data_IF_718026982610
#
_entry.id   IF_718026982610
#
_cell.length_a   1.000
_cell.length_b   1.000
_cell.length_c   1.000
_cell.angle_alpha   90.00
_cell.angle_beta   90.00
_cell.angle_gamma   90.00
#
_symmetry.space_group_name_H-M   'P 1'
#
loop_
_entity.id
_entity.type
_entity.pdbx_description
1 polymer ?
#
# COMPACT_ATOMS: atom_id res chain seq x y z
N UNK A 1 -31.55 1.22 -17.73
CA UNK A 1 -32.48 0.98 -17.00
C UNK A 1 -31.82 1.65 -15.54
N UNK A 2 -31.97 2.15 -14.47
CA UNK A 2 -32.19 2.87 -13.89
C UNK A 2 -30.53 2.35 -12.77
N UNK A 3 -30.47 1.05 -12.76
CA UNK A 3 -29.47 -0.05 -12.14
C UNK A 3 -28.18 0.22 -12.73
N UNK A 4 -28.52 0.41 -13.85
CA UNK A 4 -26.87 0.99 -15.06
C UNK A 4 -26.20 2.43 -14.59
N UNK A 5 -27.06 2.83 -14.79
CA UNK A 5 -26.37 4.02 -14.04
C UNK A 5 -26.09 4.31 -12.46
N UNK A 6 -27.03 3.23 -11.67
CA UNK A 6 -26.26 3.07 -10.34
C UNK A 6 -25.29 2.12 -10.14
N UNK A 7 -25.20 1.10 -10.57
CA UNK A 7 -23.50 0.30 -10.81
C UNK A 7 -22.86 1.06 -11.67
N UNK A 8 -22.82 1.80 -12.67
CA UNK A 8 -22.19 2.60 -13.61
C UNK A 8 -20.96 1.58 -13.72
N UNK A 9 -21.30 0.57 -14.38
CA UNK A 9 -20.26 -0.63 -14.67
C UNK A 9 -19.61 0.06 -15.99
N UNK A 10 -18.21 0.47 -16.29
CA UNK A 10 -17.95 0.55 -17.90
C UNK A 10 -18.02 -0.66 -18.48
N UNK A 11 -18.65 -0.27 -19.70
CA UNK A 11 -18.30 -1.22 -20.89
C UNK A 11 -19.56 -2.53 -20.89
N UNK A 12 -20.06 -2.48 -20.02
CA UNK A 12 -21.12 -3.61 -19.54
C UNK A 12 -22.69 -2.86 -19.69
N UNK A 13 -23.71 -3.75 -19.46
CA UNK A 13 -25.11 -3.37 -19.62
C UNK A 13 -25.38 -4.48 -18.55
N UNK A 14 -26.82 -4.40 -17.70
CA UNK A 14 -27.18 -5.03 -16.72
C UNK A 14 -28.63 -5.17 -17.46
N UNK A 15 -28.41 -7.09 -17.70
CA UNK A 15 -29.82 -7.51 -18.71
C UNK A 15 -30.81 -7.89 -17.88
N UNK A 16 -30.77 -7.52 -16.04
CA UNK A 16 -31.95 -7.99 -15.51
C UNK A 16 -31.25 -8.51 -14.04
N UNK A 17 -31.76 -8.27 -12.60
CA UNK A 17 -31.81 -8.96 -11.54
C UNK A 17 -32.98 -9.02 -10.97
N UNK A 18 -32.43 -10.16 -9.93
CA UNK A 18 -33.33 -10.89 -9.11
C UNK A 18 -32.98 -10.34 -7.61
N UNK A 19 -33.96 -10.59 -6.89
CA UNK A 19 -34.15 -10.34 -5.02
C UNK A 19 -34.08 -11.66 -4.52
N UNK A 20 -32.51 -12.31 -4.05
CA UNK A 20 -33.27 -13.48 -3.28
C UNK A 20 -32.99 -13.28 -2.14
N UNK A 21 -33.47 -13.84 -1.33
CA UNK A 21 -34.59 -13.97 0.08
C UNK A 21 -32.89 -14.46 0.83
N UNK A 22 -32.30 -13.71 2.00
CA UNK A 22 -31.40 -13.68 2.42
C UNK A 22 -30.28 -14.03 2.01
N UNK A 23 -29.81 -13.52 0.50
CA UNK A 23 -28.96 -13.71 0.04
C UNK A 23 -28.62 -11.76 -0.47
N UNK A 24 -29.54 -11.80 -1.59
CA UNK A 24 -28.95 -9.77 -1.77
C UNK A 24 -29.69 -10.06 -3.29
N UNK A 25 -29.19 -9.18 -3.96
CA UNK A 25 -29.34 -9.00 -5.14
C UNK A 25 -28.40 -9.34 -6.11
N UNK A 26 -28.72 -10.04 -6.98
CA UNK A 26 -28.19 -10.50 -8.07
C UNK A 26 -28.66 -9.85 -9.72
N UNK A 27 -27.23 -9.08 -10.29
CA UNK A 27 -27.52 -8.65 -11.04
C UNK A 27 -26.48 -9.76 -12.12
N UNK A 28 -27.30 -9.58 -13.64
CA UNK A 28 -27.06 -10.10 -14.95
C UNK A 28 -26.37 -9.54 -15.62
N UNK A 29 -25.08 -9.28 -15.27
CA UNK A 29 -24.01 -8.29 -16.91
C UNK A 29 -23.53 -9.18 -17.98
N UNK A 30 -23.70 -8.18 -18.51
CA UNK A 30 -23.01 -9.09 -20.07
C UNK A 30 -21.86 -7.80 -20.60
N UNK A 31 -21.46 -8.23 -21.13
CA UNK A 31 -20.55 -7.10 -22.17
C UNK A 31 -20.84 -6.25 -23.21
N UNK A 32 -20.85 -4.96 -23.31
CA UNK A 32 -21.24 -4.23 -24.65
C UNK A 32 -20.06 -4.42 -25.31
N UNK A 33 -19.33 -4.72 -25.76
CA UNK A 33 -18.34 -5.24 -26.43
C UNK A 33 -18.52 -6.14 -27.21
N UNK A 34 -18.97 -6.50 -28.96
CA UNK A 34 -18.76 -7.98 -29.53
C UNK A 34 -17.51 -8.84 -29.37
N UNK A 35 -15.84 -7.70 -29.31
CA UNK A 35 -14.35 -8.12 -29.73
C UNK A 35 -13.74 -8.37 -28.29
N UNK A 36 -12.80 -8.85 -28.39
CA UNK A 36 -11.79 -8.81 -27.42
C UNK A 36 -10.73 -9.31 -27.89
N UNK A 37 -9.38 -8.52 -27.46
CA UNK A 37 -7.48 -8.26 -27.81
C UNK A 37 -7.29 -9.19 -27.09
N UNK A 38 -6.63 -9.80 -28.18
CA UNK A 38 -5.43 -11.01 -28.25
C UNK A 38 -4.22 -11.03 -26.99
N UNK A 39 -4.15 -11.14 -26.15
CA UNK A 39 -3.08 -10.79 -24.91
C UNK A 39 -1.95 -11.06 -25.55
N UNK A 40 -1.69 -12.16 -26.65
CA UNK A 40 -0.41 -12.75 -27.06
C UNK A 40 0.13 -11.80 -28.29
N UNK A 41 -0.64 -11.60 -28.92
CA UNK A 41 -0.52 -10.78 -30.26
C UNK A 41 -1.32 -9.80 -30.88
N UNK A 42 -1.81 -9.01 -29.77
CA UNK A 42 -2.09 -7.48 -29.85
C UNK A 42 -3.85 -7.31 -31.02
N UNK A 43 -4.50 -8.62 -31.58
CA UNK A 43 -5.20 -8.36 -32.56
C UNK A 43 -6.63 -8.89 -32.03
N UNK A 44 -7.82 -8.17 -32.59
CA UNK A 44 -8.60 -8.07 -31.82
C UNK A 44 -9.37 -9.69 -32.56
N UNK A 45 -10.59 -9.89 -31.63
CA UNK A 45 -10.91 -11.37 -32.33
C UNK A 45 -12.59 -11.41 -31.61
N UNK A 46 -13.59 -11.68 -32.88
CA UNK A 46 -14.69 -11.23 -32.39
C UNK A 46 -15.51 -13.44 -32.43
N UNK A 47 -14.62 -13.72 -32.94
CA UNK A 47 -15.22 -15.70 -32.80
C UNK A 47 -14.70 -16.06 -31.23
N UNK A 48 -16.36 -15.82 -30.53
CA UNK A 48 -16.85 -16.43 -29.36
C UNK A 48 -16.50 -17.93 -29.43
N UNK A 49 -15.63 -18.70 -28.46
CA UNK A 49 -15.36 -19.76 -28.09
C UNK A 49 -15.76 -20.38 -26.82
N UNK A 50 -16.07 -19.71 -26.19
CA UNK A 50 -17.04 -20.62 -24.86
C UNK A 50 -17.43 -19.39 -23.89
N UNK A 51 -18.39 -19.48 -22.77
CA UNK A 51 -19.23 -18.47 -22.18
C UNK A 51 -18.58 -18.98 -21.06
N UNK A 52 -18.30 -18.19 -19.52
CA UNK A 52 -17.92 -18.83 -18.27
C UNK A 52 -18.65 -17.62 -17.47
N UNK A 53 -19.66 -18.05 -17.09
CA UNK A 53 -20.42 -17.33 -15.82
C UNK A 53 -20.10 -17.65 -14.86
N UNK A 54 -19.78 -16.74 -13.60
CA UNK A 54 -19.52 -17.10 -12.35
C UNK A 54 -20.14 -15.33 -11.73
N UNK A 55 -20.26 -15.68 -10.27
CA UNK A 55 -20.51 -14.79 -9.44
C UNK A 55 -19.53 -14.18 -9.14
N UNK A 56 -19.73 -12.28 -8.78
CA UNK A 56 -18.77 -12.00 -8.38
C UNK A 56 -18.95 -10.22 -7.44
N UNK A 57 -19.11 -10.86 -6.45
CA UNK A 57 -19.35 -9.80 -5.38
C UNK A 57 -19.07 -8.10 -5.40
N UNK A 58 -20.13 -7.22 -5.16
CA UNK A 58 -19.89 -5.84 -5.30
C UNK A 58 -20.40 -5.66 -4.12
N UNK A 59 -20.58 -4.23 -3.90
CA UNK A 59 -20.72 -2.91 -3.19
C UNK A 59 -22.44 -3.10 -2.79
N UNK A 60 -22.38 -3.41 -1.54
CA UNK A 60 -24.06 -3.52 -1.03
C UNK A 60 -25.28 -2.38 -2.06
N UNK A 61 -25.94 -2.31 -2.22
CA UNK A 61 -26.47 -1.45 -2.39
C UNK A 61 -28.35 -1.39 -1.13
N UNK A 62 -27.87 -0.09 -0.79
CA UNK A 62 -28.93 0.09 0.74
C UNK A 62 -28.99 -0.97 1.84
N UNK A 63 -27.25 -0.98 1.82
CA UNK A 63 -27.33 -2.42 3.10
C UNK A 63 -27.70 -3.66 2.53
N UNK A 64 -28.05 -4.29 1.04
CA UNK A 64 -28.56 -5.51 0.73
C UNK A 64 -26.93 -5.98 0.13
N UNK A 65 -26.53 -7.31 0.13
CA UNK A 65 -25.08 -7.43 -0.26
C UNK A 65 -25.72 -7.71 -1.99
N UNK A 66 -24.55 -7.41 -3.01
CA UNK A 66 -24.98 -7.23 -4.44
C UNK A 66 -23.81 -8.34 -5.01
N UNK A 67 -24.41 -8.97 -6.06
CA UNK A 67 -23.34 -10.05 -6.78
C UNK A 67 -23.68 -10.03 -8.03
N UNK A 68 -22.85 -9.68 -9.10
CA UNK A 68 -22.45 -9.39 -10.37
C UNK A 68 -22.93 -11.19 -11.15
N UNK A 69 -23.64 -11.50 -11.53
CA UNK A 69 -23.47 -13.04 -12.40
C UNK A 69 -22.82 -12.29 -13.67
N UNK A 70 -21.53 -12.85 -13.79
CA UNK A 70 -20.87 -11.37 -14.98
C UNK A 70 -20.60 -12.94 -15.87
N UNK A 71 -20.43 -12.58 -17.16
CA UNK A 71 -20.02 -13.51 -18.47
C UNK A 71 -18.35 -13.35 -18.72
N UNK A 72 -17.65 -14.08 -18.37
CA UNK A 72 -16.23 -13.78 -18.45
C UNK A 72 -15.99 -14.43 -20.25
N UNK A 73 -16.39 -14.20 -21.45
CA UNK A 73 -16.32 -14.91 -22.80
C UNK A 73 -14.79 -14.95 -22.45
N UNK A 74 -14.78 -16.04 -23.44
CA UNK A 74 -13.54 -16.84 -24.16
C UNK A 74 -13.83 -16.97 -25.79
N UNK A 75 -12.41 -16.13 -26.17
CA UNK A 75 -12.51 -16.23 -27.46
C UNK A 75 -11.55 -16.63 -28.37
N UNK A 76 -11.06 -17.31 -29.16
CA UNK A 76 -10.21 -17.95 -30.09
C UNK A 76 -9.83 -16.92 -31.26
N UNK A 77 -8.35 -16.47 -30.56
CA UNK A 77 -7.51 -16.08 -31.96
C UNK A 77 -7.26 -16.57 -33.30
N UNK A 78 -7.23 -15.74 -34.61
CA UNK A 78 -7.16 -16.19 -35.64
C UNK A 78 -5.65 -16.41 -35.95
N UNK A 79 -5.00 -15.51 -35.30
CA UNK A 79 -3.39 -15.96 -35.63
C UNK A 79 -2.78 -16.23 -34.58
N UNK A 80 -2.63 -16.44 -33.36
CA UNK A 80 -2.15 -17.72 -32.72
C UNK A 80 -3.01 -18.59 -32.69
N UNK A 81 -3.98 -19.36 -33.02
CA UNK A 81 -5.02 -19.94 -32.80
C UNK A 81 -5.45 -20.64 -31.86
N UNK A 82 -5.00 -19.99 -30.80
CA UNK A 82 -5.37 -20.58 -29.09
C UNK A 82 -6.51 -19.57 -28.58
N UNK A 83 -7.14 -19.90 -27.74
CA UNK A 83 -8.09 -19.72 -27.19
C UNK A 83 -7.80 -18.36 -25.76
N UNK A 84 -8.30 -17.30 -25.57
CA UNK A 84 -8.01 -16.26 -24.55
C UNK A 84 -9.25 -15.70 -24.12
N UNK A 85 -9.25 -15.57 -22.84
CA UNK A 85 -10.56 -14.95 -21.96
C UNK A 85 -9.91 -13.81 -22.07
N UNK A 86 -11.31 -12.35 -22.36
CA UNK A 86 -11.47 -11.33 -22.15
C UNK A 86 -11.12 -10.27 -21.52
N UNK A 87 -10.73 -9.39 -21.19
CA UNK A 87 -10.68 -8.64 -19.89
C UNK A 87 -11.98 -7.55 -19.61
N UNK A 88 -12.00 -7.65 -18.18
CA UNK A 88 -12.86 -6.94 -17.85
C UNK A 88 -12.60 -5.79 -16.98
N UNK A 89 -12.49 -5.02 -16.99
CA UNK A 89 -12.01 -3.47 -16.38
C UNK A 89 -12.34 -3.49 -14.20
N UNK A 90 -13.26 -3.56 -14.42
CA UNK A 90 -13.85 -4.07 -13.08
C UNK A 90 -13.88 -5.04 -12.15
N UNK A 91 -13.32 -6.55 -12.75
CA UNK A 91 -13.08 -7.85 -12.54
C UNK A 91 -11.55 -8.26 -12.89
N UNK A 92 -10.70 -8.03 -11.47
CA UNK A 92 -10.00 -9.16 -12.06
C UNK A 92 -9.29 -10.51 -12.76
N UNK A 93 -8.44 -11.32 -13.47
CA UNK A 93 -8.87 -12.27 -13.77
C UNK A 93 -8.83 -13.57 -12.34
N UNK A 94 -10.23 -14.71 -12.23
CA UNK A 94 -9.95 -15.56 -11.37
C UNK A 94 -9.90 -15.13 -10.02
N UNK A 95 -10.81 -13.41 -10.53
CA UNK A 95 -11.51 -12.99 -8.72
C UNK A 95 -12.70 -13.18 -8.97
N UNK A 96 -13.39 -13.19 -7.91
CA UNK A 96 -14.77 -13.08 -7.04
C UNK A 96 -15.45 -12.02 -6.91
N UNK A 97 -14.76 -11.12 -6.77
CA UNK A 97 -14.92 -10.00 -5.85
C UNK A 97 -14.49 -8.42 -7.18
N UNK A 98 -15.73 -7.50 -7.01
CA UNK A 98 -14.75 -6.33 -7.67
C UNK A 98 -13.46 -5.29 -7.35
N UNK A 99 -13.22 -4.99 -8.66
CA UNK A 99 -11.95 -3.52 -8.04
C UNK A 99 -12.63 -2.51 -6.87
N UNK A 100 -13.65 -2.22 -7.55
CA UNK A 100 -14.17 -1.08 -6.40
C UNK A 100 -14.72 -1.87 -5.36
N UNK A 101 -15.06 -3.00 -4.64
CA UNK A 101 -15.15 -3.63 -3.22
C UNK A 101 -14.02 -3.51 -2.91
N UNK A 102 -12.30 -3.85 -3.44
CA UNK A 102 -11.23 -4.32 -2.97
C UNK A 102 -11.00 -2.68 -2.80
N UNK A 103 -11.16 -1.97 -3.32
CA UNK A 103 -10.87 -0.21 -2.57
C UNK A 103 -11.46 0.09 -1.93
N UNK A 104 -12.93 -0.02 -1.76
CA UNK A 104 -13.44 0.31 -0.78
C UNK A 104 -13.43 -0.85 0.53
N UNK A 105 -12.69 -1.51 0.48
CA UNK A 105 -12.43 -2.75 1.90
C UNK A 105 -10.68 -2.02 2.45
N UNK A 106 -9.68 -1.58 1.34
CA UNK A 106 -9.12 -1.22 2.03
C UNK A 106 -9.14 0.59 2.72
N UNK A 107 -10.33 1.23 2.19
CA UNK A 107 -10.57 2.44 2.50
C UNK A 107 -10.71 2.02 4.37
N UNK A 108 -12.02 0.93 3.96
CA UNK A 108 -12.11 0.81 5.49
C UNK A 108 -11.11 0.14 6.48
N UNK A 109 -10.40 -0.49 5.95
CA UNK A 109 -9.05 -0.65 6.55
C UNK A 109 -7.99 0.28 7.48
N UNK A 110 -8.19 1.47 6.74
CA UNK A 110 -7.21 2.53 7.24
C UNK A 110 -7.99 3.03 8.59
N UNK A 111 -8.89 2.54 8.64
CA UNK A 111 -9.75 3.18 10.19
C UNK A 111 -10.13 2.30 11.40
N UNK A 112 -9.84 0.88 11.07
CA UNK A 112 -10.11 -0.47 11.15
C UNK A 112 -9.36 -1.63 11.45
N UNK A 113 -9.63 -2.74 11.93
CA UNK A 113 -8.96 -4.20 11.94
C UNK A 113 -9.66 -4.78 10.93
N UNK A 114 -8.95 -5.92 10.63
CA UNK A 114 -9.34 -6.84 9.32
C UNK A 114 -10.90 -7.92 9.54
N UNK A 115 -10.40 -8.28 11.33
CA UNK A 115 -11.98 -8.71 11.62
C UNK A 115 -13.14 -8.07 11.49
N UNK A 116 -13.22 -6.49 11.72
CA UNK A 116 -13.93 -6.01 11.87
C UNK A 116 -14.81 -5.34 10.56
N UNK A 117 -13.53 -5.18 9.61
CA UNK A 117 -14.21 -5.26 8.15
C UNK A 117 -14.49 -6.41 7.68
N UNK A 118 -13.54 -8.00 7.72
CA UNK A 118 -14.08 -8.73 7.46
C UNK A 118 -15.53 -9.11 7.77
N UNK A 119 -16.01 -8.97 9.08
CA UNK A 119 -17.67 -8.98 9.51
C UNK A 119 -18.53 -7.90 8.86
N UNK A 120 -18.47 -6.94 8.68
CA UNK A 120 -18.87 -5.82 8.33
C UNK A 120 -19.62 -5.95 6.87
N UNK A 121 -18.65 -7.05 6.04
CA UNK A 121 -18.56 -6.86 4.78
C UNK A 121 -18.71 -8.23 4.07
N UNK A 122 -18.82 -8.95 5.35
CA UNK A 122 -19.16 -10.69 4.79
C UNK A 122 -18.17 -11.19 3.77
N UNK A 123 -16.70 -10.64 3.77
CA UNK A 123 -15.69 -11.04 3.66
C UNK A 123 -14.74 -11.83 4.35
N UNK A 124 -13.76 -13.36 3.90
CA UNK A 124 -12.98 -13.85 4.91
C UNK A 124 -11.77 -12.69 4.65
N UNK A 125 -10.88 -13.09 6.05
CA UNK A 125 -9.34 -12.63 6.05
C UNK A 125 -8.62 -12.54 4.87
N UNK A 126 -8.58 -13.76 4.31
CA UNK A 126 -8.04 -14.61 3.23
C UNK A 126 -8.40 -13.43 1.44
N UNK A 127 -9.61 -13.40 2.03
CA UNK A 127 -10.12 -12.28 0.55
C UNK A 127 -9.66 -11.28 0.72
N UNK A 128 -9.61 -10.22 1.65
CA UNK A 128 -9.20 -8.98 2.28
C UNK A 128 -7.67 -9.02 1.79
N UNK A 129 -6.97 -10.00 2.13
CA UNK A 129 -5.55 -10.09 2.06
C UNK A 129 -5.07 -10.05 0.96
N UNK A 130 -5.80 -10.93 -0.26
CA UNK A 130 -5.93 -10.99 -1.73
C UNK A 130 -6.38 -9.98 -2.19
N UNK A 131 -7.05 -9.03 -1.99
CA UNK A 131 -7.42 -7.90 -2.30
C UNK A 131 -6.53 -6.50 -2.42
N UNK A 132 -5.37 -6.98 -0.85
CA UNK A 132 -4.79 -5.92 -0.80
C UNK A 132 -3.40 -6.28 -1.53
N UNK A 133 -3.11 -7.73 -1.56
CA UNK A 133 -1.99 -8.06 -2.69
C UNK A 133 -2.41 -7.19 -3.78
N UNK A 134 -3.76 -7.73 -4.55
CA UNK A 134 -3.60 -7.51 -5.71
C UNK A 134 -3.85 -5.91 -6.26
N UNK A 135 -4.33 -5.24 -5.07
CA UNK A 135 -4.37 -3.49 -5.46
C UNK A 135 -2.62 -3.29 -4.95
N UNK A 136 -1.98 -4.06 -4.34
CA UNK A 136 -0.66 -3.96 -4.24
C UNK A 136 0.26 -3.83 -5.55
N UNK A 137 -0.16 -5.17 -6.30
CA UNK A 137 0.28 -5.44 -7.71
C UNK A 137 0.13 -4.32 -8.74
N UNK A 138 -0.98 -3.40 -8.44
CA UNK A 138 -1.48 -2.22 -9.17
C UNK A 138 -0.41 -1.33 -8.87
N UNK A 139 -0.04 -1.06 -7.76
CA UNK A 139 1.37 0.19 -7.22
C UNK A 139 2.06 -0.02 -8.11
N UNK A 140 2.53 1.12 -9.22
CA UNK A 140 3.85 1.19 -9.91
C UNK A 140 4.85 1.39 -9.13
N UNK A 141 5.99 1.73 -9.27
CA UNK A 141 7.41 1.69 -8.61
C UNK A 141 7.65 2.67 -8.87
N UNK A 142 8.09 3.90 -7.72
CA UNK A 142 8.13 5.03 -7.95
C UNK A 142 9.28 5.57 -8.74
N UNK A 143 9.09 6.77 -9.02
CA UNK A 143 10.21 6.92 -9.99
C UNK A 143 11.11 7.77 -9.11
N UNK A 144 12.03 7.33 -9.50
CA UNK A 144 13.66 7.63 -8.34
C UNK A 144 14.21 8.67 -9.65
N UNK A 145 13.69 9.34 -10.63
CA UNK A 145 14.86 9.97 -11.37
C UNK A 145 15.09 10.93 -11.14
N UNK A 146 14.34 11.58 -10.46
CA UNK A 146 14.27 12.97 -9.62
C UNK A 146 14.47 13.21 -8.54
N UNK A 147 14.89 11.49 -7.58
CA UNK A 147 15.42 11.75 -6.41
C UNK A 147 16.52 12.64 -5.78
N UNK A 148 16.74 13.44 -5.22
CA UNK A 148 17.44 14.56 -4.58
C UNK A 148 18.02 14.48 -3.47
N UNK A 149 16.98 14.36 -2.26
CA UNK A 149 17.00 14.41 -1.13
C UNK A 149 16.27 12.91 -0.31
N UNK A 150 17.00 12.36 0.28
CA UNK A 150 16.66 11.05 0.88
C UNK A 150 16.68 10.63 2.10
N UNK A 151 15.72 10.24 2.39
CA UNK A 151 15.01 9.96 4.06
C UNK A 151 15.77 8.53 4.09
N UNK A 152 16.38 8.00 5.49
CA UNK A 152 16.53 6.68 5.85
C UNK A 152 15.94 6.88 7.15
N UNK A 153 15.25 6.42 7.89
CA UNK A 153 14.55 6.21 9.22
C UNK A 153 14.11 5.17 9.63
N UNK A 154 14.13 4.26 11.07
CA UNK A 154 13.43 2.83 11.57
C UNK A 154 12.18 3.64 12.17
N UNK A 155 11.00 2.76 11.85
CA UNK A 155 10.30 2.27 12.45
C UNK A 155 9.87 0.97 13.21
N UNK A 156 9.76 0.93 14.72
CA UNK A 156 9.20 0.00 15.52
C UNK A 156 8.07 -1.04 15.03
N UNK A 157 7.95 -1.88 14.48
CA UNK A 157 6.49 -2.56 13.72
C UNK A 157 5.40 -2.90 15.04
N UNK A 158 6.11 -3.35 15.85
CA UNK A 158 5.91 -3.56 17.51
C UNK A 158 6.29 -2.81 18.70
N UNK A 159 5.72 -2.16 19.46
CA UNK A 159 6.12 -1.66 20.77
C UNK A 159 6.63 -2.49 21.42
N UNK A 160 8.35 -2.36 21.70
CA UNK A 160 9.03 -3.14 22.93
C UNK A 160 9.46 -4.01 22.56
N UNK A 161 9.25 -4.86 21.12
CA UNK A 161 9.90 -6.01 21.08
C UNK A 161 11.12 -6.34 20.15
N UNK A 162 11.92 -4.81 19.75
CA UNK A 162 13.01 -4.34 18.79
C UNK A 162 12.86 -5.25 17.71
N UNK A 163 11.76 -4.95 17.16
CA UNK A 163 11.77 -5.16 15.47
C UNK A 163 11.35 -3.94 14.63
N UNK A 164 12.49 -3.79 13.91
CA UNK A 164 12.64 -2.40 13.19
C UNK A 164 13.01 -2.63 11.93
N UNK A 165 12.08 -1.91 11.37
CA UNK A 165 11.95 -1.67 9.56
C UNK A 165 13.06 -0.39 9.50
N UNK A 166 13.58 -0.51 8.38
CA UNK A 166 14.03 0.52 7.90
C UNK A 166 13.18 1.30 6.75
N UNK A 167 12.53 2.81 6.46
CA UNK A 167 12.20 3.19 6.14
C UNK A 167 12.78 4.72 5.47
N UNK A 168 12.55 4.45 3.60
CA UNK A 168 13.46 5.05 2.58
C UNK A 168 11.87 5.91 2.39
N UNK A 169 12.23 7.06 2.09
CA UNK A 169 11.51 8.44 1.43
C UNK A 169 11.98 9.51 1.33
N UNK A 170 11.27 9.69 -0.24
CA UNK A 170 11.98 10.83 -0.74
C UNK A 170 11.43 12.46 0.12
N UNK A 171 12.53 13.13 0.57
CA UNK A 171 12.49 14.29 1.52
C UNK A 171 11.64 15.52 0.90
N UNK A 172 11.40 15.59 -0.55
CA UNK A 172 11.15 16.79 -1.50
C UNK A 172 9.81 16.59 -1.46
N UNK A 173 9.37 15.47 -1.62
CA UNK A 173 7.84 14.73 -2.34
C UNK A 173 6.97 14.45 -0.97
N UNK A 174 7.67 14.08 -0.02
CA UNK A 174 7.23 13.05 1.18
C UNK A 174 7.03 12.10 1.39
N UNK A 175 7.29 11.19 -0.03
CA UNK A 175 6.96 10.38 -0.35
C UNK A 175 7.04 9.18 0.00
N UNK A 176 6.74 7.82 0.44
CA UNK A 176 7.69 6.65 0.80
C UNK A 176 8.05 5.94 -0.49
N UNK A 177 9.20 5.52 -0.37
CA UNK A 177 10.04 4.98 -1.40
C UNK A 177 10.02 3.34 -1.12
N UNK A 178 10.14 3.27 -0.15
CA UNK A 178 10.61 1.93 0.86
C UNK A 178 10.16 1.57 1.76
N UNK A 179 9.71 0.16 2.27
CA UNK A 179 9.78 -0.17 3.42
C UNK A 179 10.46 -1.35 3.82
N UNK A 180 11.84 -1.82 4.15
CA UNK A 180 13.04 -2.21 4.36
C UNK A 180 12.52 -3.40 5.50
N UNK A 181 12.36 -4.68 5.98
CA UNK A 181 11.95 -5.61 6.97
C UNK A 181 12.87 -5.91 7.84
N UNK A 182 14.16 -5.54 7.54
CA UNK A 182 15.40 -5.40 8.51
C UNK A 182 15.97 -3.77 8.30
N UNK A 183 16.40 -3.29 9.08
CA UNK A 183 17.59 -2.00 9.29
C UNK A 183 18.99 -2.35 9.32
N UNK A 184 19.25 -3.90 8.89
CA UNK A 184 20.24 -4.24 8.72
C UNK A 184 21.04 -3.37 7.55
N UNK A 185 22.76 -3.25 7.51
CA UNK A 185 23.64 -2.44 6.50
C UNK A 185 23.36 -3.43 5.10
N UNK A 186 23.14 -4.56 5.50
CA UNK A 186 22.88 -5.67 4.20
C UNK A 186 21.77 -5.80 3.62
N UNK A 187 20.93 -5.39 3.77
CA UNK A 187 19.52 -5.47 3.27
C UNK A 187 18.95 -3.87 2.28
N UNK A 188 19.76 -2.59 3.67
CA UNK A 188 19.59 -1.65 2.36
C UNK A 188 21.39 -1.30 1.45
N UNK A 189 21.82 -2.12 1.56
CA UNK A 189 22.96 -2.17 0.65
C UNK A 189 22.52 -2.46 -0.38
N UNK A 190 21.22 -3.81 -0.22
CA UNK A 190 21.43 -4.46 -1.70
C UNK A 190 20.22 -3.92 -2.00
N UNK A 191 19.27 -3.08 -1.45
CA UNK A 191 17.92 -1.75 -2.09
C UNK A 191 18.51 -0.86 -2.60
N UNK A 192 19.65 -0.15 -1.87
CA UNK A 192 20.24 1.02 -2.57
C UNK A 192 20.74 0.62 -3.89
N UNK A 193 21.67 -0.59 -3.78
CA UNK A 193 22.22 -0.91 -5.17
C UNK A 193 21.72 -1.18 -6.38
N UNK A 194 20.55 -2.05 -5.70
CA UNK A 194 19.39 -1.92 -6.96
C UNK A 194 18.84 -0.95 -7.48
N UNK A 195 19.01 0.15 -7.03
CA UNK A 195 18.41 1.63 -8.04
C UNK A 195 18.73 2.25 -9.05
N UNK A 196 20.58 1.44 -9.12
CA UNK A 196 21.40 1.89 -9.86
C UNK A 196 22.33 3.10 -9.94
N UNK A 197 23.67 2.76 -10.49
CA UNK A 197 24.85 4.31 -9.80
C UNK A 197 24.30 5.38 -10.13
N UNK A 198 23.30 5.40 -11.60
CA UNK A 198 22.78 6.94 -11.74
C UNK A 198 22.14 7.78 -10.88
N UNK A 199 21.46 7.19 -10.01
CA UNK A 199 19.90 7.27 -9.50
C UNK A 199 20.93 7.74 -7.92
N UNK A 200 21.91 6.93 -7.47
CA UNK A 200 22.73 7.10 -6.52
C UNK A 200 23.79 8.28 -6.76
N UNK A 201 24.11 8.88 -7.77
CA UNK A 201 24.84 9.85 -7.98
C UNK A 201 24.43 11.29 -7.79
N UNK A 202 22.96 11.31 -8.27
CA UNK A 202 22.33 12.53 -8.17
C UNK A 202 22.05 12.90 -7.17
N UNK A 203 21.88 11.68 -5.77
CA UNK A 203 21.27 12.48 -4.95
C UNK A 203 22.15 13.35 -3.76
N UNK A 204 22.16 14.27 -3.72
CA UNK A 204 22.45 15.50 -2.92
C UNK A 204 22.52 15.23 -1.35
N UNK A 205 21.69 14.93 -0.84
CA UNK A 205 21.30 15.23 0.63
C UNK A 205 20.70 13.54 1.17
N UNK A 206 21.09 13.38 2.40
CA UNK A 206 20.59 12.09 2.70
C UNK A 206 20.51 11.99 4.19
N UNK A 207 19.44 12.39 4.84
CA UNK A 207 18.93 12.76 5.96
C UNK A 207 19.16 11.27 6.70
N UNK A 208 19.58 10.82 7.75
CA UNK A 208 19.35 9.98 8.68
C UNK A 208 19.50 9.90 10.15
N UNK A 209 19.08 8.94 11.14
CA UNK A 209 19.42 8.68 12.94
C UNK A 209 20.67 8.62 12.14
N UNK A 210 20.87 9.07 13.80
CA UNK A 210 22.25 9.53 14.38
C UNK A 210 22.79 8.02 14.19
N UNK A 211 22.38 6.84 13.68
CA UNK A 211 23.55 5.77 13.69
C UNK A 211 24.26 5.76 12.93
N UNK A 212 25.97 5.13 13.18
CA UNK A 212 26.82 5.59 12.58
C UNK A 212 26.91 4.29 11.37
N UNK A 213 26.16 3.49 11.22
CA UNK A 213 26.85 2.32 10.64
C UNK A 213 25.67 2.81 8.81
N UNK A 214 24.68 3.64 9.10
CA UNK A 214 24.10 4.18 7.95
C UNK A 214 25.17 5.49 7.61
N UNK A 215 25.24 6.00 8.78
CA UNK A 215 26.39 7.07 7.79
C UNK A 215 27.70 6.41 7.23
N UNK A 216 28.33 5.41 7.60
CA UNK A 216 29.04 4.97 6.46
C UNK A 216 29.13 4.10 5.26
N UNK A 217 27.28 3.67 5.38
CA UNK A 217 26.76 2.80 4.52
C UNK A 217 26.35 4.23 3.23
N UNK A 218 26.10 5.16 3.67
CA UNK A 218 25.76 6.21 2.70
C UNK A 218 27.10 6.93 2.33
N UNK A 219 28.11 7.24 2.90
CA UNK A 219 29.17 7.61 2.54
C UNK A 219 30.40 6.80 1.25
N UNK A 220 29.74 5.24 1.69
CA UNK A 220 30.38 4.56 0.48
C UNK A 220 29.69 4.67 -0.56
N UNK A 221 28.31 4.58 -0.70
CA UNK A 221 27.55 4.55 -1.99
C UNK A 221 27.01 5.80 -2.98
N UNK A 222 27.26 6.83 -1.87
CA UNK A 222 26.19 8.10 -2.38
C UNK A 222 27.69 9.13 -1.55
N UNK A 223 28.92 9.08 -2.48
CA UNK A 223 29.93 9.92 -2.11
C UNK A 223 29.70 11.20 -1.96
N UNK A 224 29.14 12.04 -3.30
CA UNK A 224 28.69 13.40 -3.14
C UNK A 224 27.60 13.82 -2.29
N UNK A 225 26.67 13.16 -1.97
CA UNK A 225 25.90 13.19 -1.14
C UNK A 225 26.20 14.19 0.34
N UNK A 226 25.15 14.77 1.02
CA UNK A 226 25.81 15.62 1.90
C UNK A 226 24.78 14.64 3.18
N UNK A 227 25.41 13.77 4.00
CA UNK A 227 25.13 13.22 5.65
C UNK A 227 24.05 14.43 6.47
N UNK A 228 23.11 14.49 6.66
CA UNK A 228 22.42 15.09 7.61
C UNK A 228 21.63 14.25 8.85
N UNK A 229 21.76 14.91 9.97
CA UNK A 229 21.19 14.48 11.14
C UNK A 229 19.56 14.76 11.50
N UNK A 230 18.70 13.76 11.26
CA UNK A 230 17.47 13.95 11.48
C UNK A 230 17.01 14.98 12.49
N UNK A 231 15.96 15.81 12.04
CA UNK A 231 16.00 17.07 13.16
C UNK A 231 14.75 16.36 14.24
N UNK A 232 14.56 15.25 14.15
CA UNK A 232 13.52 15.05 14.76
C UNK A 232 13.77 14.10 16.02
N UNK A 233 15.31 13.38 15.71
CA UNK A 233 16.06 12.96 16.40
C UNK A 233 16.87 13.35 17.34
N UNK A 234 17.48 14.67 16.65
CA UNK A 234 18.40 15.73 17.28
C UNK A 234 17.52 16.41 18.56
N UNK A 235 16.37 16.76 17.64
CA UNK A 235 15.31 17.81 18.97
C UNK A 235 15.13 17.21 20.45
N UNK A 236 14.93 15.54 20.19
CA UNK A 236 14.51 14.39 20.88
C UNK A 236 15.27 14.01 21.98
N UNK A 237 16.70 14.16 21.39
CA UNK A 237 17.65 14.03 22.37
C UNK A 237 18.09 15.14 23.00
N UNK A 238 17.70 16.49 22.41
CA UNK A 238 17.99 17.67 23.33
C UNK A 238 16.89 17.67 24.43
N UNK A 239 15.94 17.64 24.05
CA UNK A 239 14.15 17.39 24.87
C UNK A 239 14.73 16.85 26.11
N UNK A 240 15.49 15.25 25.96
CA UNK A 240 15.21 14.29 26.76
C UNK A 240 16.55 14.69 27.94
N UNK A 241 17.69 15.26 27.54
CA UNK A 241 18.54 15.80 28.31
C UNK A 241 18.16 17.27 29.14
N UNK A 242 17.58 17.58 28.60
CA UNK A 242 16.66 19.24 29.16
C UNK A 242 15.93 18.65 30.80
N UNK A 243 15.30 17.72 30.08
CA UNK A 243 14.21 16.84 31.10
C UNK A 243 14.79 15.81 32.42
N UNK A 244 15.90 15.64 31.67
CA UNK A 244 16.79 14.63 32.78
C UNK A 244 17.82 15.91 33.65
N UNK A 245 17.76 17.07 33.18
CA UNK A 245 18.34 18.31 33.96
C UNK A 245 17.71 18.91 34.80
N UNK A 246 16.44 18.97 34.63
CA UNK A 246 15.09 19.34 35.28
C UNK A 246 14.62 18.54 36.51
N UNK A 247 14.53 17.38 36.31
CA UNK A 247 14.16 16.67 37.38
C UNK A 247 15.24 16.16 38.36
N UNK A 248 16.75 16.49 37.74
CA UNK A 248 17.49 16.64 38.55
C UNK A 248 17.93 17.63 39.81
N UNK A 249 17.40 18.79 39.15
CA UNK A 249 17.37 20.05 40.08
C UNK A 249 16.56 19.82 40.88
N UNK A 250 15.31 19.40 40.90
CA UNK A 250 13.42 19.11 41.50
C UNK A 250 13.77 18.27 42.66
N UNK A 251 14.73 17.13 42.71
CA UNK A 251 15.32 16.05 43.57
C UNK A 251 15.61 16.95 44.99
N UNK A 252 15.08 16.28 46.27
CA UNK A 252 14.72 17.32 46.93
C UNK A 252 16.37 16.72 47.48
N UNK A 253 17.47 16.52 47.26
CA UNK A 253 18.67 16.45 47.41
C UNK A 253 19.48 18.05 47.67
N UNK A 254 19.23 18.85 46.56
CA UNK A 254 19.52 20.07 46.52
C UNK A 254 19.24 21.18 47.48
N UNK A 255 18.12 21.03 48.18
CA UNK A 255 17.59 22.04 49.31
C UNK A 255 18.54 21.50 50.37
N UNK A 256 19.41 20.97 50.89
CA UNK A 256 20.04 20.12 52.13
C UNK A 256 21.17 21.15 52.63
N UNK A 257 21.82 22.09 52.40
CA UNK A 257 23.40 22.33 52.23
C UNK A 257 22.73 24.47 52.17
N UNK A 258 22.30 25.44 52.29
CA UNK A 258 22.02 26.54 53.32
C UNK A 258 21.84 27.08 54.42
N UNK A 259 21.74 25.80 55.42
CA UNK A 259 21.77 25.78 56.72
C UNK A 259 23.02 26.51 56.91
N UNK A 260 23.40 28.21 57.36
CA UNK A 260 24.23 29.54 57.43
C UNK A 260 23.07 28.80 59.42
N UNK A 261 24.29 28.40 60.11
CA UNK A 261 23.99 28.77 61.76
C UNK A 261 23.94 29.94 62.15
N UNK A 262 23.27 30.46 62.56
CA UNK A 262 23.38 31.90 63.40
C UNK A 262 23.80 30.92 64.70
N UNK A 263 24.96 30.93 65.88
CA UNK A 263 24.81 30.95 66.84
C UNK A 263 24.38 32.54 67.74
N UNK A 264 23.85 32.53 68.73
CA UNK A 264 23.64 33.53 69.61
C UNK A 264 24.58 34.40 70.25
#
# INVERSE_FOLDING_TARGET
MILDKFLNLKGTSIQGYLHLENIGIVCRIESKNQKAICPRCGLESDKLHQNHRHLVKDLPISGQPVYLQVNRRQFKCDNCRKPFSEELDFVAKKRTYTKRLAENILEQLKEGDILNVSRRNDVTEEEIQRMIEDIAEEITETDLSKLKRLGIDEIALVKGQKNYCAVLVNLDTGKLIAILEKRTQEELRETLTGWGKEVLEQIEEVSIDLWLPYKNLVKELMPSAEVVADRFHVMKQINQELDEQRKAEQSPESHANDGIALAC
#
